data_IF_255734756908
#
_entry.id   IF_255734756908
#
_cell.length_a   1.000
_cell.length_b   1.000
_cell.length_c   1.000
_cell.angle_alpha   90.00
_cell.angle_beta   90.00
_cell.angle_gamma   90.00
#
_symmetry.space_group_name_H-M   'P 1'
#
loop_
_entity.id
_entity.type
_entity.pdbx_description
1 polymer ?
#
# COMPACT_ATOMS: atom_id res chain seq x y z
N UNK A 1 -9.93 3.62 -8.08
CA UNK A 1 -8.53 3.54 -7.22
C UNK A 1 -8.11 2.17 -7.23
N UNK A 2 -7.33 1.82 -7.36
CA UNK A 2 -6.41 0.73 -7.18
C UNK A 2 -5.30 0.66 -6.33
N UNK A 3 -5.41 -0.16 -5.23
CA UNK A 3 -4.38 -0.36 -4.33
C UNK A 3 -3.29 -0.78 -4.39
N UNK A 4 -2.34 -0.64 -3.75
CA UNK A 4 -0.71 -0.66 -4.54
C UNK A 4 0.09 -1.02 -3.06
N UNK A 5 0.36 -2.10 -3.18
CA UNK A 5 1.27 -2.79 -2.54
C UNK A 5 2.88 -2.93 -2.61
N UNK A 6 3.48 -2.10 -1.69
CA UNK A 6 4.93 -2.20 -1.40
C UNK A 6 5.50 -3.30 -0.71
N UNK A 7 6.47 -3.59 -0.99
CA UNK A 7 7.46 -4.41 -0.43
C UNK A 7 8.82 -4.03 -0.15
N UNK A 8 9.39 -3.49 1.37
CA UNK A 8 11.24 -3.74 1.39
C UNK A 8 11.50 -4.90 1.43
N UNK A 9 12.70 -4.75 1.11
CA UNK A 9 14.17 -5.80 1.26
C UNK A 9 13.83 -7.08 2.54
N UNK A 10 13.05 -6.26 3.59
CA UNK A 10 12.86 -6.88 5.07
C UNK A 10 11.40 -7.59 4.51
N UNK A 11 11.12 -7.77 3.72
CA UNK A 11 9.35 -8.80 2.96
C UNK A 11 8.32 -8.06 4.16
N UNK A 12 8.79 -6.54 4.99
CA UNK A 12 7.42 -5.91 5.59
C UNK A 12 6.88 -5.30 4.10
N UNK A 13 5.74 -4.72 4.10
CA UNK A 13 4.30 -4.18 3.37
C UNK A 13 4.22 -3.21 4.02
N UNK A 14 3.97 -2.16 3.00
CA UNK A 14 2.90 -1.09 3.05
C UNK A 14 2.04 -1.09 2.15
N UNK A 15 0.63 -0.78 2.00
CA UNK A 15 -0.77 -0.73 1.57
C UNK A 15 -1.07 0.53 1.35
N UNK A 16 -1.04 1.50 0.11
CA UNK A 16 -1.94 2.31 -0.18
C UNK A 16 -2.85 2.83 -1.19
N UNK A 17 -3.62 3.57 -0.61
CA UNK A 17 -5.33 3.41 -1.66
C UNK A 17 -4.99 3.86 -3.11
N UNK A 18 -3.69 4.28 -3.17
CA UNK A 18 -3.56 4.82 -5.08
C UNK A 18 -2.00 5.36 -4.76
N UNK A 19 -1.33 5.00 -6.27
CA UNK A 19 -0.05 5.17 -6.82
C UNK A 19 0.05 6.78 -6.37
N UNK A 20 -0.15 7.56 -6.56
CA UNK A 20 -0.48 9.14 -6.10
C UNK A 20 -0.05 9.02 -4.27
N UNK A 21 -0.58 8.07 -3.45
CA UNK A 21 -1.08 8.14 -2.16
C UNK A 21 0.62 7.63 -1.62
N UNK A 22 1.14 6.45 -2.54
CA UNK A 22 2.79 6.03 -2.34
C UNK A 22 3.34 6.54 -2.59
N UNK A 23 3.55 7.14 -3.90
CA UNK A 23 4.35 8.41 -3.82
C UNK A 23 4.39 9.18 -3.34
N UNK A 24 3.68 10.22 -2.85
CA UNK A 24 3.93 11.23 -1.93
C UNK A 24 4.24 10.40 -0.40
N UNK A 25 3.97 8.87 0.21
CA UNK A 25 4.78 8.77 1.29
C UNK A 25 5.96 8.44 1.59
N UNK A 26 6.49 7.65 0.15
CA UNK A 26 7.69 7.17 0.04
C UNK A 26 9.14 8.21 0.18
N UNK A 27 10.39 7.94 0.50
CA UNK A 27 11.20 8.90 0.30
C UNK A 27 12.00 8.11 -0.77
N UNK A 28 12.52 9.37 -1.28
CA UNK A 28 13.06 9.31 -2.98
C UNK A 28 14.25 8.25 -2.72
N UNK A 29 15.28 8.96 -1.57
CA UNK A 29 16.35 8.54 -0.93
C UNK A 29 16.39 6.77 -1.01
N UNK A 30 15.43 6.22 -0.11
CA UNK A 30 14.62 5.10 0.17
C UNK A 30 14.86 4.38 -1.25
N UNK A 31 13.97 4.60 -2.30
CA UNK A 31 13.49 4.49 -4.01
C UNK A 31 15.37 4.14 -4.26
N UNK A 32 16.53 5.18 -4.52
CA UNK A 32 17.65 5.18 -4.72
C UNK A 32 18.45 4.28 -4.28
N UNK A 33 18.26 4.36 -2.59
CA UNK A 33 18.96 3.30 -2.11
C UNK A 33 18.65 1.89 -2.32
N UNK A 34 17.16 1.08 -2.69
CA UNK A 34 17.27 0.40 -3.37
C UNK A 34 16.14 -0.59 -2.09
N UNK A 35 16.06 0.16 -1.37
CA UNK A 35 15.04 -0.33 0.09
C UNK A 35 13.62 -0.67 -0.20
N UNK A 36 12.95 -0.44 -1.21
CA UNK A 36 11.89 -1.19 -2.00
C UNK A 36 12.04 -2.26 -2.76
N UNK A 37 11.79 -3.52 -2.54
CA UNK A 37 12.11 -4.73 -3.21
C UNK A 37 11.57 -4.99 -4.16
N UNK A 38 9.76 -4.69 -4.20
CA UNK A 38 8.63 -4.83 -5.13
C UNK A 38 7.91 -4.16 -4.89
N UNK A 39 7.03 -3.41 -5.72
CA UNK A 39 5.62 -2.69 -6.00
C UNK A 39 4.39 -3.35 -6.92
N UNK A 40 3.07 -3.64 -6.32
CA UNK A 40 2.39 -4.46 -7.33
C UNK A 40 0.77 -3.08 -6.96
N UNK A 41 0.11 -3.36 -7.90
CA UNK A 41 -1.52 -3.26 -8.02
C UNK A 41 -2.22 -4.74 -7.46
N UNK A 42 -3.19 -4.18 -6.82
CA UNK A 42 -4.28 -5.27 -6.41
C UNK A 42 -4.15 -6.59 -7.63
N UNK A 43 -4.63 -6.18 -8.74
CA UNK A 43 -4.78 -7.30 -9.48
C UNK A 43 -3.49 -7.81 -10.25
N UNK A 44 -2.10 -7.35 -9.85
CA UNK A 44 -0.99 -8.40 -9.84
C UNK A 44 0.05 -7.22 -10.77
N UNK A 45 -0.78 -6.14 -11.66
CA UNK A 45 0.59 -5.42 -12.01
C UNK A 45 1.39 -4.95 -11.13
N UNK A 46 2.56 -5.46 -11.74
CA UNK A 46 3.92 -4.89 -11.68
C UNK A 46 3.97 -3.51 -11.88
N UNK A 47 4.29 -2.99 -10.49
CA UNK A 47 4.83 -1.40 -10.74
C UNK A 47 6.30 -0.81 -10.46
N UNK A 48 7.23 -0.01 -11.15
CA UNK A 48 8.57 0.18 -11.50
C UNK A 48 8.98 1.16 -10.80
N UNK A 49 9.39 1.01 -9.17
CA UNK A 49 9.76 2.79 -8.56
C UNK A 49 11.06 3.23 -9.19
N UNK A 50 11.28 4.17 -9.23
CA UNK A 50 12.23 5.58 -9.43
C UNK A 50 12.33 6.98 -9.29
N UNK A 51 13.05 7.36 -9.34
CA UNK A 51 13.03 8.87 -8.90
C UNK A 51 13.15 9.72 -9.63
N UNK A 52 12.41 10.99 -9.80
CA UNK A 52 12.96 12.32 -10.82
C UNK A 52 12.83 13.54 -9.89
N UNK A 53 13.75 14.57 -10.04
CA UNK A 53 14.12 15.99 -9.13
C UNK A 53 13.68 16.17 -7.51
N UNK A 54 13.83 14.74 -7.15
CA UNK A 54 13.94 13.96 -5.45
C UNK A 54 12.13 14.05 -5.12
N UNK A 55 11.64 13.42 -6.60
CA UNK A 55 10.23 12.86 -6.43
C UNK A 55 10.27 11.48 -6.65
N UNK A 56 9.44 10.63 -6.11
CA UNK A 56 9.55 8.92 -6.42
C UNK A 56 8.51 9.02 -7.54
N UNK A 57 8.45 8.15 -8.44
CA UNK A 57 7.69 8.23 -9.99
C UNK A 57 7.54 6.61 -9.36
N UNK A 58 6.17 6.11 -10.05
CA UNK A 58 5.90 4.99 -9.46
C UNK A 58 4.95 5.07 -11.28
N UNK A 59 5.14 3.44 -12.14
CA UNK A 59 5.04 3.35 -13.21
C UNK A 59 4.57 1.79 -13.28
N UNK A 60 3.70 2.03 -13.74
CA UNK A 60 2.47 0.51 -14.25
C UNK A 60 3.35 0.29 -15.70
N UNK A 61 3.88 -1.08 -15.13
CA UNK A 61 4.27 -2.16 -16.62
C UNK A 61 3.14 -2.61 -17.01
N UNK A 62 3.23 -3.50 -18.35
CA UNK A 62 2.52 -4.34 -18.95
C UNK A 62 2.91 -5.92 -18.41
N UNK A 63 3.42 -5.74 -17.45
CA UNK A 63 3.77 -7.22 -16.73
C UNK A 63 2.42 -7.63 -15.86
N UNK A 64 2.50 -8.60 -15.51
CA UNK A 64 1.58 -9.13 -14.45
C UNK A 64 2.00 -10.27 -13.60
N UNK A 65 2.28 -10.12 -12.14
CA UNK A 65 2.63 -11.32 -11.20
C UNK A 65 1.85 -11.49 -10.29
N UNK A 66 0.99 -11.74 -10.01
CA UNK A 66 -0.39 -11.97 -9.17
C UNK A 66 0.74 -13.38 -8.00
N UNK A 67 1.31 -14.09 -8.73
CA UNK A 67 2.07 -14.92 -7.61
C UNK A 67 2.78 -14.65 -7.02
N UNK A 68 3.67 -13.69 -7.34
CA UNK A 68 5.16 -13.19 -6.58
C UNK A 68 4.44 -11.73 -5.54
N UNK A 69 3.25 -11.07 -6.39
CA UNK A 69 2.49 -10.64 -4.68
C UNK A 69 1.39 -11.53 -3.64
N UNK A 70 1.38 -12.77 -4.27
CA UNK A 70 0.36 -13.45 -3.33
C UNK A 70 1.63 -13.93 -2.40
N UNK A 71 2.58 -14.17 -3.03
CA UNK A 71 4.00 -14.82 -1.96
C UNK A 71 4.64 -14.16 -0.80
N UNK A 72 4.71 -12.50 -1.65
CA UNK A 72 5.16 -11.37 -0.36
C UNK A 72 4.11 -11.32 0.30
N UNK A 73 3.02 -11.26 -0.02
CA UNK A 73 1.69 -10.88 1.17
C UNK A 73 1.40 -12.49 2.34
N UNK A 74 2.16 -13.65 2.05
CA UNK A 74 2.00 -14.55 2.46
C UNK A 74 2.98 -14.54 3.56
N UNK A 75 4.20 -14.06 3.01
CA UNK A 75 5.65 -13.83 3.88
C UNK A 75 5.28 -12.35 4.95
N UNK A 76 5.08 -11.56 4.45
CA UNK A 76 4.39 -10.33 5.51
C UNK A 76 3.27 -11.25 6.58
N UNK A 77 2.31 -11.55 6.20
CA UNK A 77 1.38 -12.25 7.49
C UNK A 77 2.45 -13.24 8.43
N UNK A 78 2.65 -14.16 7.87
CA UNK A 78 3.74 -15.29 8.68
C UNK A 78 4.33 -14.27 9.68
N UNK A 79 5.54 -13.37 9.07
CA UNK A 79 6.13 -12.12 9.94
C UNK A 79 4.96 -11.88 11.14
N UNK A 80 4.17 -11.04 10.58
CA UNK A 80 3.67 -10.02 11.51
C UNK A 80 2.44 -11.34 12.79
N UNK A 81 2.13 -12.39 12.30
CA UNK A 81 1.20 -13.45 13.15
C UNK A 81 0.18 -13.38 12.54
N UNK A 82 -0.11 -13.23 11.43
CA UNK A 82 -1.62 -12.74 10.33
C UNK A 82 -2.41 -14.16 9.79
N UNK A 83 -2.68 -13.99 9.57
CA UNK A 83 -3.54 -15.14 8.42
C UNK A 83 -2.88 -15.43 7.54
N UNK A 84 -2.32 -16.48 6.68
CA UNK A 84 -1.67 -17.06 5.80
C UNK A 84 -2.25 -17.00 4.51
N UNK A 85 -3.87 -17.16 4.31
CA UNK A 85 -4.29 -16.64 3.28
C UNK A 85 -5.20 -15.67 2.95
N UNK A 86 -4.60 -14.96 2.12
CA UNK A 86 -5.20 -13.61 1.95
C UNK A 86 -6.38 -13.71 0.40
N UNK A 87 -7.25 -14.34 1.10
CA UNK A 87 -8.44 -14.04 -0.06
C UNK A 87 -8.59 -12.63 -1.27
N UNK A 88 -9.44 -12.09 -1.01
CA UNK A 88 -9.88 -10.46 -1.44
C UNK A 88 -8.63 -9.46 -1.08
N UNK A 89 -7.94 -9.20 -2.34
CA UNK A 89 -6.99 -8.25 -1.95
C UNK A 89 -7.48 -6.81 -1.87
N UNK A 90 -8.30 -6.46 -2.77
CA UNK A 90 -8.64 -4.74 -2.19
C UNK A 90 -9.92 -5.37 -1.06
N UNK A 91 -10.37 -6.04 -0.35
CA UNK A 91 -10.86 -6.21 0.97
C UNK A 91 -9.98 -6.19 2.10
N UNK A 92 -9.05 -6.88 1.70
CA UNK A 92 -7.38 -7.37 2.31
C UNK A 92 -6.92 -5.65 2.31
N UNK A 93 -6.54 -4.76 1.34
CA UNK A 93 -6.40 -3.44 1.82
C UNK A 93 -7.11 -2.91 2.37
N UNK A 94 -8.54 -2.20 2.45
CA UNK A 94 -9.07 -1.76 3.10
C UNK A 94 -9.02 -2.15 4.21
N UNK A 95 -9.09 -3.35 4.80
CA UNK A 95 -8.51 -3.56 6.02
C UNK A 95 -7.49 -2.94 6.51
N UNK A 96 -6.34 -3.05 6.14
CA UNK A 96 -4.88 -2.95 6.26
C UNK A 96 -5.18 -0.76 6.73
N UNK A 97 -5.56 -0.63 5.63
CA UNK A 97 -5.80 0.81 5.90
C UNK A 97 -6.44 1.47 6.66
N UNK A 98 -7.60 0.87 7.22
CA UNK A 98 -8.57 1.15 8.36
C UNK A 98 -8.26 1.06 9.37
N UNK A 99 -7.32 0.49 9.79
CA UNK A 99 -6.50 -0.50 10.76
C UNK A 99 -5.06 0.91 11.33
N UNK A 100 -4.62 1.22 9.93
CA UNK A 100 -4.10 2.46 9.85
C UNK A 100 -4.49 4.15 10.35
N UNK A 101 -5.33 4.29 9.73
CA UNK A 101 -6.33 5.10 10.09
C UNK A 101 -6.80 5.23 11.53
N UNK A 102 -7.51 4.16 12.34
CA UNK A 102 -7.39 4.08 13.55
C UNK A 102 -6.78 4.30 14.75
N UNK A 103 -5.28 3.52 13.68
CA UNK A 103 -4.14 3.63 14.86
C UNK A 103 -3.57 5.30 14.99
N UNK A 104 -4.01 6.30 13.75
CA UNK A 104 -3.54 7.45 14.16
C UNK A 104 -3.83 7.96 15.22
N UNK A 105 -2.98 8.86 15.83
CA UNK A 105 -3.44 9.57 16.91
C UNK A 105 -2.80 11.35 16.73
N UNK A 106 -3.60 12.12 17.45
CA UNK A 106 -4.72 11.92 18.43
C UNK A 106 -5.51 11.77 17.66
N UNK A 107 -6.66 10.86 18.13
CA UNK A 107 -7.94 10.45 17.15
C UNK A 107 -8.53 11.80 17.56
N UNK A 108 -9.40 12.30 16.18
CA UNK A 108 -10.57 13.29 15.90
C UNK A 108 -11.66 13.15 16.65
N UNK A 109 -12.17 14.24 17.68
CA UNK A 109 -13.30 13.91 18.17
C UNK A 109 -14.20 13.42 17.19
N UNK A 110 -15.20 12.69 17.81
CA UNK A 110 -16.42 11.99 16.89
C UNK A 110 -17.22 13.42 16.42
N UNK A 111 -17.10 14.61 17.04
CA UNK A 111 -17.72 15.97 16.36
C UNK A 111 -17.31 16.20 15.12
N UNK A 112 -15.48 16.48 15.39
CA UNK A 112 -15.23 17.32 14.24
C UNK A 112 -15.35 16.16 12.76
N UNK A 113 -15.57 14.36 13.33
CA UNK A 113 -16.33 13.94 11.47
C UNK A 113 -17.22 14.55 10.80
N UNK A 114 -18.05 15.40 11.36
CA UNK A 114 -19.46 16.35 10.91
C UNK A 114 -19.16 17.07 9.69
N UNK A 115 -17.63 17.86 9.98
CA UNK A 115 -17.25 18.78 9.86
C UNK A 115 -16.16 19.26 8.45
N UNK A 116 -15.87 18.37 8.37
CA UNK A 116 -14.69 18.05 7.24
C UNK A 116 -15.32 17.26 6.54
N UNK A 117 -15.57 17.35 5.12
CA UNK A 117 -15.64 16.42 4.16
C UNK A 117 -15.03 15.78 3.32
N UNK A 118 -14.07 14.61 4.07
CA UNK A 118 -13.13 13.78 4.08
C UNK A 118 -12.69 12.49 4.57
N UNK A 119 -13.18 12.51 6.03
CA UNK A 119 -12.33 12.13 7.16
C UNK A 119 -12.96 10.53 7.55
N UNK A 120 -12.51 9.52 6.79
CA UNK A 120 -12.85 8.30 6.75
C UNK A 120 -11.35 7.69 6.32
N UNK A 121 -10.87 6.30 6.64
CA UNK A 121 -9.77 6.03 6.22
C UNK A 121 -9.91 5.41 4.76
N UNK A 122 -9.08 5.94 4.10
CA UNK A 122 -8.85 5.47 2.33
C UNK A 122 -9.27 4.24 2.11
N UNK A 123 -10.07 4.52 0.99
CA UNK A 123 -10.99 3.14 0.37
C UNK A 123 -10.58 2.92 -1.07
N UNK A 124 -10.26 1.49 -1.15
CA UNK A 124 -10.08 1.30 -2.67
C UNK A 124 -11.14 0.49 -3.13
N UNK A 125 -11.20 0.76 -4.84
CA UNK A 125 -13.07 0.01 -4.90
C UNK A 125 -12.78 -1.08 -5.65
N UNK A 126 -13.69 -1.67 -5.79
CA UNK A 126 -13.60 -3.01 -6.34
C UNK A 126 -14.14 -2.36 -7.72
N UNK A 127 -13.51 -2.30 -8.89
CA UNK A 127 -13.54 -2.27 -9.83
C UNK A 127 -14.07 -3.51 -11.08
#
# INVERSE_FOLDING_TARGET
MSAVFVFDTSGDMNVFASEDHAAGWMEAIDVDDGEYAAAYLHDGTVIELGTADERVILRRTNRKDLPALMAGLRAHQRAVGGPEEVGDLVAFANDILRMEWEGRWPRPPRWLKRWFPGKGPPQVAET
#
